data_IF_950914870270
#
_entry.id   IF_950914870270
#
_cell.length_a   1.000
_cell.length_b   1.000
_cell.length_c   1.000
_cell.angle_alpha   90.00
_cell.angle_beta   90.00
_cell.angle_gamma   90.00
#
_symmetry.space_group_name_H-M   'P 1'
#
loop_
_entity.id
_entity.type
_entity.pdbx_description
1 polymer ?
#
# COMPACT_ATOMS: atom_id res chain seq x y z
N UNK A 1 -43.79 -31.37 -20.23
CA UNK A 1 -44.39 -30.17 -19.58
C UNK A 1 -43.43 -29.21 -18.68
N UNK A 2 -43.05 -28.41 -18.86
CA UNK A 2 -41.86 -27.38 -19.33
C UNK A 2 -42.64 -26.08 -18.74
N UNK A 3 -42.06 -25.74 -17.54
CA UNK A 3 -42.31 -24.53 -17.11
C UNK A 3 -40.80 -24.00 -17.01
N UNK A 4 -41.08 -23.18 -18.35
CA UNK A 4 -39.77 -22.50 -18.38
C UNK A 4 -40.18 -21.14 -17.86
N UNK A 5 -40.37 -21.05 -16.44
CA UNK A 5 -40.71 -19.84 -15.95
C UNK A 5 -40.07 -18.20 -16.87
N UNK A 6 -41.01 -17.48 -17.43
CA UNK A 6 -40.17 -16.50 -17.57
C UNK A 6 -39.23 -15.86 -16.80
N UNK A 7 -37.97 -15.82 -16.71
CA UNK A 7 -36.94 -14.80 -16.86
C UNK A 7 -37.16 -13.34 -17.25
N UNK A 8 -38.28 -13.18 -17.19
CA UNK A 8 -38.24 -11.58 -17.29
C UNK A 8 -36.99 -11.09 -17.39
N UNK A 9 -36.42 -10.33 -18.54
CA UNK A 9 -34.74 -9.54 -18.99
C UNK A 9 -35.45 -8.13 -18.62
N UNK A 10 -35.40 -7.93 -16.83
CA UNK A 10 -36.15 -6.80 -16.55
C UNK A 10 -34.51 -5.80 -17.01
N UNK A 11 -34.38 -5.35 -18.06
CA UNK A 11 -33.07 -4.68 -18.47
C UNK A 11 -32.65 -3.95 -17.07
N UNK A 12 -31.39 -4.98 -16.87
CA UNK A 12 -30.56 -4.09 -15.38
C UNK A 12 -30.53 -2.88 -15.25
N UNK A 13 -30.22 -2.87 -14.20
CA UNK A 13 -30.69 -1.55 -13.08
C UNK A 13 -29.40 -0.57 -13.86
N UNK A 14 -28.29 -1.07 -13.82
CA UNK A 14 -26.89 -0.42 -14.35
C UNK A 14 -27.04 0.66 -15.56
N UNK A 15 -27.93 0.28 -16.58
CA UNK A 15 -28.04 1.66 -17.42
C UNK A 15 -28.30 2.71 -17.17
N UNK A 16 -29.40 3.14 -16.18
CA UNK A 16 -29.85 4.78 -15.40
C UNK A 16 -28.26 4.71 -14.44
N UNK A 17 -27.22 4.41 -14.00
CA UNK A 17 -26.06 4.74 -13.60
C UNK A 17 -24.97 5.29 -14.48
N UNK A 18 -24.92 4.25 -15.48
CA UNK A 18 -23.60 4.47 -16.41
C UNK A 18 -24.30 6.18 -16.94
N UNK A 19 -25.49 5.90 -17.37
CA UNK A 19 -26.05 7.38 -18.55
C UNK A 19 -26.01 8.69 -17.42
N UNK A 20 -25.99 8.46 -16.60
CA UNK A 20 -25.94 9.68 -14.95
C UNK A 20 -24.53 10.01 -14.75
N UNK A 21 -23.74 8.53 -14.76
CA UNK A 21 -22.41 9.09 -14.42
C UNK A 21 -21.37 9.51 -15.94
N UNK A 22 -22.07 9.15 -17.05
CA UNK A 22 -21.38 10.05 -18.56
C UNK A 22 -22.06 11.68 -18.37
N UNK A 23 -23.75 11.65 -18.04
CA UNK A 23 -23.96 13.28 -18.12
C UNK A 23 -23.38 14.04 -17.22
N UNK A 24 -22.79 12.91 -15.88
CA UNK A 24 -21.95 14.17 -14.78
C UNK A 24 -20.85 14.70 -14.90
N UNK A 25 -20.31 14.04 -15.72
CA UNK A 25 -18.64 14.37 -16.17
C UNK A 25 -18.85 15.00 -17.44
N UNK A 26 -20.03 15.34 -18.52
CA UNK A 26 -20.06 15.93 -19.58
C UNK A 26 -21.32 17.27 -18.80
N UNK A 27 -21.62 17.36 -17.91
CA UNK A 27 -22.55 18.78 -17.68
C UNK A 27 -21.73 19.74 -17.31
N UNK A 28 -20.72 19.72 -16.61
CA UNK A 28 -19.27 21.13 -16.60
C UNK A 28 -19.00 20.96 -17.83
N UNK A 29 -18.71 20.44 -19.42
CA UNK A 29 -18.44 20.91 -20.44
C UNK A 29 -18.98 21.61 -21.19
N UNK A 30 -20.66 21.38 -21.06
CA UNK A 30 -20.98 22.22 -21.61
C UNK A 30 -21.26 23.67 -22.18
N UNK A 31 -20.35 24.29 -21.16
CA UNK A 31 -20.28 25.28 -21.22
C UNK A 31 -19.93 26.38 -22.62
N UNK A 32 -18.90 25.66 -23.27
CA UNK A 32 -18.75 26.36 -24.69
C UNK A 32 -19.73 26.08 -25.89
N UNK A 33 -20.85 25.34 -25.95
CA UNK A 33 -21.56 25.61 -26.49
C UNK A 33 -23.06 26.47 -26.79
N UNK A 34 -23.22 27.11 -25.46
CA UNK A 34 -24.51 27.41 -25.42
C UNK A 34 -24.06 29.08 -25.12
N UNK A 35 -23.54 30.21 -26.17
CA UNK A 35 -22.48 31.20 -25.60
C UNK A 35 -23.18 32.34 -24.77
N UNK A 36 -24.47 32.32 -24.39
CA UNK A 36 -25.88 33.26 -23.81
C UNK A 36 -25.70 33.18 -22.26
N UNK A 37 -25.21 31.77 -21.69
CA UNK A 37 -25.14 32.17 -19.91
C UNK A 37 -24.43 31.65 -19.25
N UNK A 38 -23.81 31.73 -18.32
CA UNK A 38 -22.75 31.75 -18.16
C UNK A 38 -22.72 31.02 -16.81
N UNK A 39 -24.40 30.89 -16.60
CA UNK A 39 -24.75 29.95 -15.08
C UNK A 39 -25.05 28.49 -15.73
N UNK A 40 -25.03 28.34 -16.70
CA UNK A 40 -25.80 27.00 -17.08
C UNK A 40 -24.74 25.58 -17.05
N UNK A 41 -24.24 25.81 -17.00
CA UNK A 41 -22.64 24.50 -16.61
C UNK A 41 -23.08 24.54 -15.25
N UNK A 42 -22.86 25.23 -14.09
CA UNK A 42 -23.28 24.95 -12.84
C UNK A 42 -24.74 24.36 -12.57
N UNK A 43 -25.57 24.58 -13.03
CA UNK A 43 -27.09 24.06 -13.03
C UNK A 43 -27.25 22.67 -13.74
N UNK A 44 -26.77 22.33 -14.71
CA UNK A 44 -26.53 21.19 -15.52
C UNK A 44 -26.14 20.16 -14.53
N UNK A 45 -24.83 20.65 -14.17
CA UNK A 45 -23.86 19.48 -13.43
C UNK A 45 -24.75 19.41 -11.53
N UNK A 46 -25.59 20.25 -11.04
CA UNK A 46 -26.28 20.06 -10.12
C UNK A 46 -27.44 19.43 -10.40
N UNK A 47 -28.09 19.69 -11.03
CA UNK A 47 -29.37 18.87 -11.70
C UNK A 47 -28.69 17.26 -12.10
N UNK A 48 -27.75 16.99 -12.25
CA UNK A 48 -27.49 15.77 -12.57
C UNK A 48 -26.44 14.77 -11.30
N UNK A 49 -25.67 15.45 -10.87
CA UNK A 49 -25.66 14.91 -9.12
C UNK A 49 -26.64 14.91 -8.20
N UNK A 50 -28.16 15.98 -8.20
CA UNK A 50 -28.82 15.52 -7.50
C UNK A 50 -29.60 14.16 -7.93
N UNK A 51 -29.99 14.00 -9.27
CA UNK A 51 -30.61 12.61 -9.54
C UNK A 51 -29.31 11.67 -9.63
N UNK A 52 -28.19 11.86 -9.39
CA UNK A 52 -27.13 10.76 -9.02
C UNK A 52 -27.07 10.20 -7.56
N UNK A 53 -27.17 11.28 -6.45
CA UNK A 53 -27.92 10.86 -5.22
C UNK A 53 -29.07 10.49 -5.18
N UNK A 54 -30.30 10.86 -5.87
CA UNK A 54 -31.42 10.15 -5.48
C UNK A 54 -31.35 8.37 -5.91
N UNK A 55 -30.70 8.10 -7.26
CA UNK A 55 -30.51 6.81 -7.50
C UNK A 55 -29.50 6.17 -6.43
N UNK A 56 -28.28 6.29 -5.99
CA UNK A 56 -27.70 6.05 -4.84
C UNK A 56 -28.53 5.94 -3.52
N UNK A 57 -29.59 6.86 -3.07
CA UNK A 57 -30.39 7.00 -2.52
C UNK A 57 -31.44 5.38 -2.42
N UNK A 58 -31.93 5.54 -3.45
CA UNK A 58 -33.37 4.91 -3.84
C UNK A 58 -32.78 2.99 -3.66
N UNK A 59 -31.64 2.87 -4.24
CA UNK A 59 -30.73 1.78 -4.40
C UNK A 59 -30.18 1.26 -2.55
N UNK A 60 -29.32 2.22 -1.88
CA UNK A 60 -29.51 2.01 -0.87
C UNK A 60 -29.98 1.78 0.00
N UNK A 61 -31.30 2.37 0.12
CA UNK A 61 -32.84 1.83 0.28
C UNK A 61 -33.37 0.44 -0.04
N UNK A 62 -33.24 0.41 -0.87
CA UNK A 62 -33.77 -1.14 -1.81
C UNK A 62 -32.87 -2.27 -1.11
N UNK A 63 -31.47 -2.03 -1.17
CA UNK A 63 -30.98 -2.94 -0.94
C UNK A 63 -30.48 -3.05 0.40
N UNK A 64 -30.73 -2.05 1.50
CA UNK A 64 -30.79 -1.99 3.09
C UNK A 64 -32.53 -3.11 3.37
N UNK A 65 -33.48 -3.21 2.55
CA UNK A 65 -34.68 -3.70 2.41
C UNK A 65 -34.63 -5.40 2.14
N UNK A 66 -34.29 -5.59 0.75
CA UNK A 66 -34.12 -6.65 0.50
C UNK A 66 -32.94 -7.90 1.09
N UNK A 67 -32.12 -7.29 2.07
CA UNK A 67 -31.30 -8.17 2.95
C UNK A 67 -30.36 -9.15 2.21
N UNK A 68 -30.26 -8.76 0.65
CA UNK A 68 -29.76 -9.49 -0.33
C UNK A 68 -28.03 -9.21 -0.22
N UNK A 69 -26.97 -10.45 -0.20
CA UNK A 69 -25.66 -10.42 -0.31
C UNK A 69 -25.32 -9.67 -1.28
N UNK A 70 -23.98 -8.85 -1.03
CA UNK A 70 -23.37 -7.47 -1.48
C UNK A 70 -22.89 -8.74 -2.73
N UNK A 71 -23.12 -7.90 -4.36
CA UNK A 71 -22.60 -8.41 -5.56
C UNK A 71 -21.36 -7.36 -5.48
N UNK A 72 -20.34 -8.27 -6.33
CA UNK A 72 -19.13 -7.67 -7.16
C UNK A 72 -19.58 -6.28 -7.75
N UNK A 73 -20.65 -6.57 -8.69
CA UNK A 73 -21.63 -5.49 -9.34
C UNK A 73 -22.24 -4.06 -8.88
N UNK A 74 -22.44 -4.77 -7.52
CA UNK A 74 -23.69 -3.48 -6.23
C UNK A 74 -22.09 -2.42 -5.48
N UNK A 75 -21.16 -3.15 -5.31
CA UNK A 75 -19.23 -1.93 -5.02
C UNK A 75 -19.21 -1.58 -6.46
N UNK A 76 -18.90 -1.66 -7.12
CA UNK A 76 -18.61 -1.05 -8.70
C UNK A 76 -19.84 0.31 -9.34
N UNK A 77 -21.39 -0.10 -8.92
CA UNK A 77 -22.30 0.89 -9.08
C UNK A 77 -22.56 2.07 -7.85
N UNK A 78 -21.92 2.04 -6.64
CA UNK A 78 -21.56 2.54 -5.97
C UNK A 78 -20.14 3.62 -6.17
N UNK A 79 -19.06 2.90 -6.25
CA UNK A 79 -17.72 3.36 -7.04
C UNK A 79 -17.85 4.12 -7.93
N UNK A 80 -18.78 4.29 -8.95
CA UNK A 80 -18.84 4.72 -9.93
C UNK A 80 -19.16 6.51 -10.00
N UNK A 81 -20.56 6.16 -9.20
CA UNK A 81 -20.70 7.80 -9.23
C UNK A 81 -19.67 8.72 -7.97
N UNK A 82 -18.66 8.32 -7.33
CA UNK A 82 -17.51 8.65 -6.94
C UNK A 82 -16.82 9.12 -7.25
N UNK A 83 -16.19 8.28 -8.14
CA UNK A 83 -14.84 8.82 -9.79
C UNK A 83 -15.67 10.00 -10.85
N UNK A 84 -16.98 9.36 -10.83
CA UNK A 84 -17.52 10.40 -11.55
C UNK A 84 -17.89 11.92 -10.56
N UNK A 85 -18.08 11.77 -9.60
CA UNK A 85 -18.48 13.38 -8.56
C UNK A 85 -16.90 13.99 -8.37
N UNK A 86 -16.00 12.89 -8.22
CA UNK A 86 -14.02 13.20 -8.34
C UNK A 86 -13.97 14.03 -9.37
N UNK A 87 -14.29 14.19 -10.43
CA UNK A 87 -14.14 13.93 -11.77
C UNK A 87 -14.97 15.50 -11.84
N UNK A 88 -16.08 15.43 -11.70
CA UNK A 88 -16.73 16.50 -12.44
C UNK A 88 -16.25 17.83 -11.15
N UNK A 89 -16.32 17.50 -9.68
CA UNK A 89 -15.55 18.34 -8.69
C UNK A 89 -14.12 19.28 -9.25
N UNK A 90 -13.38 18.45 -10.33
CA UNK A 90 -12.09 18.84 -10.87
C UNK A 90 -12.66 19.88 -11.90
N UNK A 91 -13.72 19.29 -12.36
CA UNK A 91 -13.99 20.60 -13.74
C UNK A 91 -14.68 21.90 -13.40
N UNK A 92 -15.68 21.69 -12.13
CA UNK A 92 -16.15 22.81 -11.94
C UNK A 92 -15.34 23.71 -11.13
N UNK A 93 -14.60 23.09 -10.32
CA UNK A 93 -13.73 23.84 -9.83
C UNK A 93 -12.59 24.70 -10.47
N UNK A 94 -12.54 24.26 -12.10
CA UNK A 94 -11.64 24.77 -13.37
C UNK A 94 -12.81 25.83 -13.68
N UNK A 95 -13.44 25.47 -14.05
CA UNK A 95 -14.74 26.82 -14.60
C UNK A 95 -15.19 27.70 -13.51
N UNK A 96 -15.26 27.53 -12.15
CA UNK A 96 -15.31 28.47 -11.33
C UNK A 96 -13.99 29.70 -11.32
N UNK A 97 -12.97 28.80 -11.33
CA UNK A 97 -11.59 29.44 -11.27
C UNK A 97 -11.75 30.67 -12.92
N UNK A 98 -11.93 30.04 -14.07
CA UNK A 98 -12.19 30.93 -15.33
C UNK A 98 -13.49 31.89 -15.16
N UNK A 99 -14.60 31.50 -14.36
CA UNK A 99 -15.36 32.84 -14.09
C UNK A 99 -15.43 33.47 -13.27
N UNK A 100 -13.58 33.42 -12.29
CA UNK A 100 -13.38 34.04 -11.48
C UNK A 100 -14.35 34.11 -9.57
N UNK A 101 -15.03 33.22 -9.58
CA UNK A 101 -15.98 32.77 -8.98
C UNK A 101 -15.54 31.89 -7.52
N UNK A 102 -14.61 31.28 -7.86
CA UNK A 102 -13.85 30.29 -7.04
C UNK A 102 -13.16 31.11 -5.99
N UNK A 103 -13.63 30.61 -4.24
CA UNK A 103 -13.29 31.59 -3.47
C UNK A 103 -14.59 32.63 -3.09
N UNK A 104 -15.02 33.25 -3.73
CA UNK A 104 -15.79 34.79 -3.27
C UNK A 104 -17.13 34.47 -3.78
N UNK A 105 -17.81 33.26 -4.51
CA UNK A 105 -19.27 33.33 -4.73
C UNK A 105 -19.99 32.84 -3.41
N UNK A 106 -19.51 32.30 -2.11
CA UNK A 106 -19.87 32.22 -1.05
C UNK A 106 -20.13 33.71 -0.40
N UNK A 107 -19.14 34.22 0.14
CA UNK A 107 -18.83 35.82 0.43
C UNK A 107 -20.28 36.53 -0.61
N UNK A 108 -20.33 36.67 -1.41
CA UNK A 108 -21.49 37.04 -2.04
C UNK A 108 -22.36 36.83 -2.68
N UNK A 109 -23.03 35.52 -2.12
CA UNK A 109 -24.52 35.08 -1.79
C UNK A 109 -24.75 35.77 -0.74
N UNK A 110 -23.86 35.14 0.52
CA UNK A 110 -24.07 35.87 2.00
C UNK A 110 -24.24 37.58 1.97
N UNK A 111 -23.68 38.39 0.76
CA UNK A 111 -23.57 39.46 0.89
C UNK A 111 -24.96 40.12 0.12
N UNK A 112 -25.93 39.09 -0.67
CA UNK A 112 -26.72 39.89 -1.45
C UNK A 112 -26.57 40.35 -2.78
N UNK A 113 -25.41 40.01 -3.18
CA UNK A 113 -24.47 40.94 -4.63
C UNK A 113 -25.34 40.42 -5.89
N UNK A 114 -26.02 40.97 -6.89
CA UNK A 114 -27.20 40.34 -7.50
C UNK A 114 -26.72 40.30 -9.08
N UNK A 115 -25.48 40.86 -8.89
CA UNK A 115 -25.14 40.78 -10.68
C UNK A 115 -24.77 39.23 -11.15
N UNK A 116 -24.16 38.45 -10.29
CA UNK A 116 -23.90 37.23 -9.95
C UNK A 116 -24.79 36.13 -9.63
N UNK A 117 -25.48 36.20 -9.20
CA UNK A 117 -26.07 35.42 -7.90
C UNK A 117 -26.79 34.02 -8.62
N UNK A 118 -27.59 33.75 -9.35
CA UNK A 118 -27.30 32.95 -10.22
C UNK A 118 -26.31 31.89 -10.29
N UNK A 119 -25.24 32.18 -10.86
CA UNK A 119 -24.04 31.67 -11.23
C UNK A 119 -23.69 31.07 -9.64
N UNK A 120 -23.29 31.86 -8.60
CA UNK A 120 -22.86 31.92 -7.57
C UNK A 120 -23.77 30.53 -6.82
N UNK A 121 -25.05 30.75 -7.20
CA UNK A 121 -26.31 29.97 -6.67
C UNK A 121 -25.89 28.56 -7.21
N UNK A 122 -25.47 28.53 -8.25
CA UNK A 122 -25.40 27.25 -9.15
C UNK A 122 -24.12 26.30 -9.05
N UNK A 123 -23.04 27.49 -8.94
CA UNK A 123 -22.06 26.91 -8.35
C UNK A 123 -21.52 25.91 -6.87
N UNK A 124 -22.35 26.73 -6.22
CA UNK A 124 -22.02 26.38 -5.15
C UNK A 124 -23.33 25.40 -4.34
N UNK A 125 -24.48 25.26 -5.41
CA UNK A 125 -25.32 24.30 -5.21
C UNK A 125 -24.57 22.94 -6.07
N UNK A 126 -23.33 23.25 -7.08
CA UNK A 126 -23.18 22.09 -8.14
C UNK A 126 -21.85 21.27 -6.81
N UNK A 127 -21.68 22.18 -5.80
CA UNK A 127 -20.91 21.45 -5.21
C UNK A 127 -20.84 20.84 -3.93
N UNK A 128 -22.20 21.08 -3.92
CA UNK A 128 -23.00 20.53 -2.63
C UNK A 128 -23.58 19.38 -2.91
N UNK A 129 -24.02 19.25 -4.18
CA UNK A 129 -24.21 18.35 -4.82
C UNK A 129 -23.74 17.26 -4.94
N UNK A 130 -22.40 17.26 -5.44
CA UNK A 130 -21.13 16.79 -5.74
C UNK A 130 -20.57 15.87 -4.03
N UNK A 131 -20.52 17.03 -2.90
CA UNK A 131 -20.61 16.52 -1.89
C UNK A 131 -21.08 15.55 -1.87
N UNK A 132 -22.52 15.87 -1.53
CA UNK A 132 -23.68 14.39 -1.18
C UNK A 132 -23.63 13.28 -1.60
N UNK A 133 -23.04 13.52 -3.54
CA UNK A 133 -22.92 12.16 -3.86
C UNK A 133 -21.56 11.45 -3.61
N UNK A 134 -20.55 11.99 -2.95
CA UNK A 134 -19.03 11.62 -2.80
C UNK A 134 -19.60 10.90 -1.54
N UNK A 135 -20.21 11.77 -0.30
CA UNK A 135 -20.55 11.05 0.88
C UNK A 135 -21.41 9.80 1.13
N UNK A 136 -22.70 9.86 0.01
CA UNK A 136 -23.34 8.42 -0.13
C UNK A 136 -22.55 7.47 -0.82
N UNK A 137 -21.78 7.78 -1.79
CA UNK A 137 -20.62 6.23 -2.34
C UNK A 137 -20.14 5.87 -1.26
N UNK A 138 -19.14 6.77 -0.64
CA UNK A 138 -18.42 6.25 0.23
C UNK A 138 -19.24 5.86 1.95
N UNK A 139 -20.26 6.51 2.04
CA UNK A 139 -20.96 5.75 3.01
C UNK A 139 -21.86 4.29 2.35
N UNK A 140 -22.14 4.13 1.20
CA UNK A 140 -22.66 2.71 0.47
C UNK A 140 -21.58 1.80 0.29
N UNK A 141 -20.16 2.02 0.17
CA UNK A 141 -19.03 1.32 0.05
C UNK A 141 -18.75 0.52 1.14
N UNK A 142 -18.99 1.26 2.28
CA UNK A 142 -18.01 1.45 3.63
C UNK A 142 -19.41 0.07 4.00
N UNK A 143 -20.79 0.77 4.35
CA UNK A 143 -22.02 -0.20 4.46
C UNK A 143 -21.46 -1.58 3.50
N UNK A 144 -21.36 -1.89 2.55
CA UNK A 144 -21.46 -2.72 1.60
C UNK A 144 -20.08 -3.92 1.80
N UNK A 145 -18.76 -2.99 2.59
CA UNK A 145 -18.26 -3.55 2.68
C UNK A 145 -18.06 -4.05 4.04
N UNK A 146 -18.66 -3.72 5.00
CA UNK A 146 -18.89 -4.05 6.37
C UNK A 146 -19.92 -5.25 6.62
N UNK A 147 -21.12 -5.68 5.68
CA UNK A 147 -21.81 -6.88 5.25
C UNK A 147 -20.73 -8.04 4.68
N UNK A 148 -19.78 -7.78 3.91
CA UNK A 148 -19.23 -8.58 3.01
C UNK A 148 -18.15 -9.12 4.08
N UNK A 149 -17.84 -8.23 4.97
CA UNK A 149 -17.02 -8.55 6.13
C UNK A 149 -17.57 -9.47 7.21
N UNK A 150 -19.25 -9.00 7.41
CA UNK A 150 -19.91 -10.19 8.42
C UNK A 150 -19.95 -11.14 7.79
N UNK A 151 -20.53 -11.23 6.58
CA UNK A 151 -21.14 -12.59 5.69
C UNK A 151 -19.61 -13.16 5.88
N UNK A 152 -18.47 -13.28 5.44
CA UNK A 152 -17.19 -13.61 5.54
C UNK A 152 -17.02 -14.51 7.06
N UNK A 153 -17.37 -13.32 7.98
CA UNK A 153 -17.29 -13.82 9.47
C UNK A 153 -18.34 -15.24 9.95
N UNK A 154 -19.15 -14.95 9.09
CA UNK A 154 -20.35 -16.07 9.76
C UNK A 154 -20.16 -17.18 8.97
N UNK A 155 -20.07 -16.99 7.88
CA UNK A 155 -19.24 -18.19 6.97
C UNK A 155 -17.41 -18.76 7.78
N UNK A 156 -16.67 -17.99 8.34
CA UNK A 156 -15.77 -18.30 9.30
C UNK A 156 -16.33 -19.00 10.49
N UNK A 157 -17.40 -18.42 10.95
CA UNK A 157 -18.10 -18.71 12.25
C UNK A 157 -18.44 -20.33 12.03
N UNK A 158 -19.31 -20.54 11.03
CA UNK A 158 -19.76 -21.55 10.97
C UNK A 158 -18.70 -22.55 10.37
N UNK A 159 -17.95 -21.87 9.55
CA UNK A 159 -16.20 -23.19 9.31
C UNK A 159 -15.66 -23.36 10.21
N UNK A 160 -15.84 -22.57 11.36
CA UNK A 160 -15.25 -22.77 13.00
C UNK A 160 -15.49 -23.57 13.55
N UNK A 161 -17.01 -23.60 13.31
CA UNK A 161 -18.05 -24.19 14.26
C UNK A 161 -17.69 -26.32 13.57
N UNK A 162 -17.93 -26.03 12.31
CA UNK A 162 -17.27 -27.15 11.81
C UNK A 162 -15.64 -27.82 11.83
N UNK A 163 -14.95 -26.67 12.13
CA UNK A 163 -13.44 -26.60 12.48
C UNK A 163 -13.60 -27.34 13.81
N UNK A 164 -14.29 -26.77 14.78
CA UNK A 164 -14.03 -27.11 16.31
C UNK A 164 -14.62 -28.78 16.59
N UNK A 165 -15.43 -28.93 16.03
CA UNK A 165 -15.81 -30.27 15.35
C UNK A 165 -14.90 -31.26 14.87
N UNK A 166 -14.25 -30.95 14.05
CA UNK A 166 -13.36 -31.79 13.31
C UNK A 166 -11.73 -31.85 14.13
N UNK A 167 -11.83 -30.44 14.78
CA UNK A 167 -10.76 -30.42 15.44
C UNK A 167 -10.48 -31.22 17.00
N UNK A 168 -11.52 -31.45 17.53
CA UNK A 168 -11.81 -31.84 18.51
C UNK A 168 -11.70 -33.42 17.93
N UNK A 169 -12.18 -34.02 17.03
CA UNK A 169 -11.51 -35.34 16.05
C UNK A 169 -10.06 -35.15 15.72
N UNK A 170 -9.38 -34.29 15.08
CA UNK A 170 -8.20 -34.24 15.26
C UNK A 170 -7.24 -33.83 16.28
N UNK A 171 -7.62 -33.02 16.96
CA UNK A 171 -6.57 -32.96 18.43
C UNK A 171 -6.45 -34.22 19.11
N UNK A 172 -6.99 -35.53 19.47
CA UNK A 172 -6.54 -37.05 19.53
C UNK A 172 -4.91 -37.41 18.33
N UNK A 173 -5.33 -36.98 17.30
CA UNK A 173 -4.28 -37.45 16.28
C UNK A 173 -3.11 -36.70 15.58
N UNK A 174 -2.93 -35.24 16.05
CA UNK A 174 -1.72 -34.50 15.00
C UNK A 174 -0.95 -33.60 15.95
N UNK A 175 -0.63 -34.34 16.38
CA UNK A 175 0.98 -33.55 17.14
C UNK A 175 2.16 -33.28 16.12
N UNK A 176 1.54 -32.58 14.89
CA UNK A 176 2.61 -32.05 13.54
C UNK A 176 2.58 -30.63 13.62
N UNK A 177 3.27 -29.78 13.71
CA UNK A 177 3.85 -28.51 13.68
C UNK A 177 3.18 -27.97 11.87
N UNK A 178 2.32 -27.38 11.81
CA UNK A 178 2.17 -26.91 10.51
C UNK A 178 3.38 -26.42 10.16
N UNK A 179 4.00 -27.02 8.84
CA UNK A 179 5.08 -26.38 8.31
C UNK A 179 5.17 -25.53 7.40
N UNK A 180 6.20 -25.11 6.95
CA UNK A 180 6.24 -23.96 6.04
C UNK A 180 5.63 -24.56 4.35
N UNK A 181 4.45 -23.40 4.19
CA UNK A 181 3.69 -24.13 3.42
C UNK A 181 4.37 -22.70 1.75
N UNK A 182 4.97 -22.76 1.39
CA UNK A 182 5.02 -21.65 -0.23
C UNK A 182 3.65 -21.17 -0.67
N UNK A 183 3.06 -20.16 -0.94
CA UNK A 183 2.40 -19.13 -1.42
C UNK A 183 2.17 -19.29 -2.92
N UNK A 184 3.65 -19.03 -3.37
CA UNK A 184 4.06 -18.79 -4.31
C UNK A 184 5.39 -20.16 -4.99
N UNK A 185 5.24 -20.05 -6.63
CA UNK A 185 5.90 -21.24 -7.00
C UNK A 185 6.57 -20.36 -8.14
N UNK A 186 7.76 -21.04 -8.47
CA UNK A 186 8.34 -20.67 -9.67
C UNK A 186 7.35 -20.17 -10.83
N UNK A 187 7.03 -21.49 -10.98
CA UNK A 187 5.51 -21.41 -12.19
C UNK A 187 4.86 -20.07 -12.09
N UNK A 188 4.70 -19.55 -10.79
CA UNK A 188 3.66 -18.07 -11.40
C UNK A 188 3.91 -17.02 -11.61
N UNK A 189 5.68 -17.09 -12.36
CA UNK A 189 5.80 -15.90 -12.78
C UNK A 189 6.60 -14.58 -12.07
N UNK A 190 8.06 -14.69 -12.47
CA UNK A 190 8.77 -13.21 -11.79
C UNK A 190 7.74 -12.24 -11.05
N UNK A 191 7.31 -11.71 -12.23
CA UNK A 191 6.19 -10.44 -11.58
C UNK A 191 5.08 -10.49 -10.61
N UNK A 192 4.39 -11.75 -10.36
CA UNK A 192 3.17 -12.34 -9.91
C UNK A 192 4.27 -12.49 -8.51
N UNK A 193 5.25 -13.16 -8.18
CA UNK A 193 5.89 -13.56 -7.05
C UNK A 193 6.18 -12.43 -6.19
N UNK A 194 6.92 -11.15 -7.10
CA UNK A 194 7.43 -10.02 -6.41
C UNK A 194 6.28 -8.87 -5.92
N UNK A 195 5.41 -8.69 -7.14
CA UNK A 195 4.18 -7.76 -6.97
C UNK A 195 3.04 -8.70 -7.43
N UNK A 196 2.46 -8.71 -5.73
CA UNK A 196 1.28 -9.53 -5.65
C UNK A 196 0.23 -8.72 -6.09
N UNK A 197 -0.98 -9.72 -6.40
CA UNK A 197 -2.38 -8.33 -6.67
C UNK A 197 -2.16 -7.23 -5.02
N UNK A 198 -2.21 -7.82 -4.27
CA UNK A 198 -2.75 -6.73 -3.02
C UNK A 198 -1.57 -5.38 -3.45
N UNK A 199 -0.41 -5.94 -3.70
CA UNK A 199 0.61 -4.47 -4.02
C UNK A 199 0.64 -3.85 -4.92
N UNK A 200 -0.23 -4.21 -6.04
CA UNK A 200 -0.70 -3.82 -6.99
C UNK A 200 -2.04 -2.53 -6.57
N UNK A 201 -3.07 -3.31 -5.99
CA UNK A 201 -3.89 -2.58 -5.32
C UNK A 201 -3.29 -1.12 -4.53
N UNK A 202 -2.64 -1.86 -3.53
CA UNK A 202 -1.72 -0.65 -2.93
C UNK A 202 -0.64 0.62 -3.75
N UNK A 203 -0.75 0.31 -4.73
CA UNK A 203 -0.03 0.99 -5.71
C UNK A 203 -0.79 2.04 -6.61
N UNK A 204 -2.23 1.63 -6.92
CA UNK A 204 -3.21 2.54 -7.54
C UNK A 204 -3.87 2.75 -6.70
N UNK A 205 -4.14 2.91 -5.29
CA UNK A 205 -4.37 3.36 -3.99
C UNK A 205 -3.33 5.05 -3.82
N UNK A 206 -2.08 4.22 -3.79
CA UNK A 206 -1.27 5.25 -3.21
C UNK A 206 -0.97 6.24 -4.46
N UNK A 207 -0.88 6.00 -5.97
CA UNK A 207 -1.36 7.13 -6.99
C UNK A 207 -2.26 7.87 -6.50
N UNK A 208 -3.34 7.46 -6.33
CA UNK A 208 -4.76 7.96 -5.98
C UNK A 208 -4.78 8.69 -4.85
N UNK A 209 -4.42 8.53 -4.06
CA UNK A 209 -4.13 9.70 -2.79
C UNK A 209 -2.97 10.15 -2.82
N UNK A 210 -1.73 10.05 -3.76
CA UNK A 210 -0.50 11.16 -3.01
C UNK A 210 -1.55 12.71 -4.09
N UNK A 211 -1.95 12.15 -5.30
CA UNK A 211 -2.31 13.25 -5.83
C UNK A 211 -2.96 14.53 -4.81
N UNK A 212 -4.35 14.29 -4.10
CA UNK A 212 -4.56 15.41 -3.18
C UNK A 212 -3.96 15.64 -2.40
N UNK A 213 -3.41 14.46 -1.64
CA UNK A 213 -1.88 15.08 -0.22
C UNK A 213 -1.48 15.99 -1.38
N UNK A 214 -0.42 15.59 -2.38
CA UNK A 214 0.25 17.11 -2.58
C UNK A 214 -0.64 18.50 -2.84
N UNK A 215 -1.67 18.30 -3.41
CA UNK A 215 -2.21 19.83 -2.96
C UNK A 215 -2.37 20.15 -1.87
N UNK A 216 -2.50 19.28 -0.60
CA UNK A 216 -2.69 19.68 0.44
C UNK A 216 -1.38 20.21 1.19
N UNK A 217 -0.19 19.41 0.46
CA UNK A 217 1.25 19.83 1.46
C UNK A 217 1.40 21.40 0.38
N UNK A 218 1.44 21.44 -1.07
CA UNK A 218 1.55 22.73 -1.61
C UNK A 218 0.67 23.74 -0.80
N UNK A 219 -0.50 23.80 0.39
CA UNK A 219 -0.79 24.82 0.88
C UNK A 219 -0.51 24.09 2.20
N UNK A 220 0.61 23.48 2.58
CA UNK A 220 1.11 23.81 4.39
C UNK A 220 2.15 24.88 4.48
N UNK A 221 1.24 26.15 4.14
CA UNK A 221 2.67 27.20 4.62
C UNK A 221 3.58 27.27 6.10
N UNK A 222 3.09 26.17 7.11
CA UNK A 222 4.06 25.99 8.30
C UNK A 222 4.68 24.92 8.45
N UNK A 223 4.58 23.82 7.73
CA UNK A 223 4.83 22.66 7.39
C UNK A 223 4.64 21.51 8.52
N UNK A 224 3.83 21.67 9.15
CA UNK A 224 3.05 20.55 10.31
C UNK A 224 2.78 19.38 9.69
N UNK A 225 2.97 19.63 8.38
CA UNK A 225 2.36 17.92 7.46
C UNK A 225 3.90 17.63 6.81
N UNK A 226 5.16 17.79 7.03
CA UNK A 226 6.11 17.85 6.58
C UNK A 226 6.84 15.80 6.46
N UNK A 227 5.78 15.20 7.67
CA UNK A 227 6.23 13.74 8.01
C UNK A 227 4.86 13.04 6.65
N UNK A 228 4.08 13.57 6.80
CA UNK A 228 3.03 13.06 6.06
C UNK A 228 3.34 13.68 4.38
N UNK A 229 4.53 14.86 4.36
CA UNK A 229 4.89 14.45 2.93
C UNK A 229 5.79 13.75 2.62
N UNK A 230 6.43 13.56 3.52
CA UNK A 230 7.40 12.16 2.93
C UNK A 230 7.06 10.95 2.37
N UNK A 231 6.05 10.77 3.00
CA UNK A 231 4.88 9.89 2.71
C UNK A 231 4.41 9.13 1.07
N UNK A 232 4.24 10.49 1.01
CA UNK A 232 3.23 10.74 -0.39
C UNK A 232 3.95 11.69 -1.42
N UNK A 233 5.22 12.32 -1.15
CA UNK A 233 6.01 12.87 -1.85
C UNK A 233 7.14 11.46 -2.77
N UNK A 234 7.56 10.50 -1.94
CA UNK A 234 7.78 8.96 -2.61
C UNK A 234 7.03 8.18 -2.92
N UNK A 235 5.95 7.74 -3.52
CA UNK A 235 4.93 7.04 -3.35
C UNK A 235 5.43 5.59 -3.62
N UNK A 236 6.82 5.39 -3.99
CA UNK A 236 7.79 3.91 -3.91
C UNK A 236 7.32 3.63 -2.64
N UNK A 237 7.80 4.32 -1.55
CA UNK A 237 7.94 3.75 -0.25
C UNK A 237 6.62 2.92 0.03
N UNK A 238 5.51 3.44 0.47
CA UNK A 238 4.26 2.88 0.76
C UNK A 238 4.23 1.20 0.04
N UNK A 239 4.41 1.38 -1.49
CA UNK A 239 4.62 0.30 -2.01
C UNK A 239 5.36 -0.84 -1.88
N UNK A 240 6.88 -0.40 -1.54
CA UNK A 240 8.04 -1.57 -0.85
C UNK A 240 7.71 -1.75 0.31
N UNK A 241 7.67 -0.45 1.10
CA UNK A 241 6.90 -1.25 2.79
C UNK A 241 5.52 -1.94 2.76
N UNK A 242 4.71 -2.29 1.90
CA UNK A 242 3.91 -3.53 1.69
C UNK A 242 4.39 -4.39 1.43
N UNK A 243 4.91 -4.51 -0.04
CA UNK A 243 5.54 -5.48 -0.74
C UNK A 243 6.56 -6.84 0.31
N UNK A 244 7.50 -5.65 0.86
CA UNK A 244 8.10 -6.43 1.66
C UNK A 244 7.38 -7.00 3.22
N UNK A 245 6.31 -6.17 3.37
CA UNK A 245 6.08 -6.98 4.81
C UNK A 245 4.89 -8.30 4.41
N UNK A 246 4.42 -8.38 3.19
CA UNK A 246 3.64 -9.51 2.45
C UNK A 246 5.22 -10.52 2.87
N UNK A 247 6.12 -10.32 2.88
CA UNK A 247 7.09 -11.83 3.40
C UNK A 247 6.33 -12.68 4.58
N UNK A 248 6.00 -12.08 5.21
CA UNK A 248 5.16 -12.83 6.36
C UNK A 248 4.46 -13.41 6.67
N UNK A 249 3.63 -13.20 5.15
CA UNK A 249 2.37 -14.05 4.94
C UNK A 249 1.90 -14.66 3.39
N UNK A 250 3.13 -14.17 2.82
CA UNK A 250 3.44 -14.97 1.31
C UNK A 250 5.35 -15.45 1.44
N UNK A 251 5.19 -16.20 1.44
CA UNK A 251 6.62 -17.04 1.39
C UNK A 251 7.17 -17.00 0.52
N UNK A 252 8.01 -17.52 -0.39
CA UNK A 252 8.35 -18.15 -1.61
C UNK A 252 9.22 -19.54 -1.54
N UNK A 253 8.65 -20.20 -2.29
CA UNK A 253 9.39 -21.32 -2.29
C UNK A 253 11.12 -21.29 -2.55
N UNK A 254 11.04 -20.35 -3.89
CA UNK A 254 12.69 -20.60 -3.48
C UNK A 254 13.89 -19.78 -3.18
N UNK A 255 12.86 -18.44 -2.57
CA UNK A 255 13.55 -17.61 -2.14
C UNK A 255 13.58 -17.59 -0.47
N UNK A 256 12.92 -18.18 -0.08
CA UNK A 256 12.11 -18.41 1.17
C UNK A 256 11.84 -16.80 1.70
N UNK A 257 12.31 -16.68 3.31
CA UNK A 257 11.45 -15.16 3.67
C UNK A 257 12.69 -14.17 3.21
N UNK A 258 13.64 -14.18 3.88
CA UNK A 258 14.50 -13.55 4.06
C UNK A 258 15.07 -12.93 2.48
N UNK A 259 15.46 -13.83 1.82
CA UNK A 259 16.00 -13.34 0.15
C UNK A 259 14.12 -12.83 -0.40
N UNK A 260 13.77 -13.36 -0.42
CA UNK A 260 12.06 -12.67 -0.60
C UNK A 260 12.11 -10.98 -0.20
N UNK A 261 12.19 -11.27 0.71
CA UNK A 261 12.55 -9.32 1.26
C UNK A 261 13.22 -8.98 1.12
N UNK A 262 14.48 -8.93 0.91
CA UNK A 262 15.61 -8.59 0.06
C UNK A 262 15.49 -8.16 -0.88
N UNK A 263 14.99 -9.87 -1.80
CA UNK A 263 14.72 -8.80 -3.25
C UNK A 263 13.32 -8.25 -3.44
N UNK A 264 12.49 -7.90 -2.74
CA UNK A 264 11.64 -6.72 -3.08
C UNK A 264 11.65 -5.49 -2.46
N UNK A 265 12.78 -5.11 -1.43
CA UNK A 265 13.59 -4.26 -1.25
C UNK A 265 14.37 -3.52 -2.50
N UNK A 266 15.10 -4.33 -3.07
CA UNK A 266 15.60 -3.98 -4.18
C UNK A 266 15.03 -3.59 -5.36
N UNK A 267 13.78 -4.76 -5.57
CA UNK A 267 13.29 -4.56 -7.62
C UNK A 267 11.83 -3.68 -6.83
N UNK A 268 11.26 -3.57 -6.13
CA UNK A 268 10.01 -2.92 -6.00
C UNK A 268 10.61 -1.36 -6.07
N UNK A 269 11.45 -1.08 -5.65
CA UNK A 269 11.88 0.44 -5.81
C UNK A 269 12.71 0.76 -7.64
N UNK A 270 13.27 -0.42 -8.04
CA UNK A 270 13.96 -0.29 -9.63
C UNK A 270 12.37 -0.24 -10.14
N UNK A 271 11.54 -0.64 -9.88
CA UNK A 271 10.19 -0.88 -11.17
C UNK A 271 9.58 0.03 -11.07
N UNK A 272 9.26 0.83 -9.59
CA UNK A 272 7.86 1.81 -9.48
C UNK A 272 8.61 3.18 -9.49
N UNK A 273 9.79 3.42 -8.78
CA UNK A 273 10.22 4.82 -8.72
C UNK A 273 10.66 5.49 -10.36
N UNK A 274 10.61 5.20 -11.13
CA UNK A 274 10.94 6.21 -12.60
C UNK A 274 9.30 6.93 -12.90
N UNK A 275 8.21 5.53 -13.16
CA UNK A 275 7.00 5.68 -13.29
C UNK A 275 6.42 6.71 -12.32
N UNK A 276 6.91 6.78 -11.19
CA UNK A 276 5.99 7.68 -10.34
C UNK A 276 6.58 8.91 -9.80
N UNK A 277 8.30 8.93 -10.05
CA UNK A 277 8.81 10.07 -10.54
C UNK A 277 8.57 10.77 -11.68
N UNK A 278 8.09 10.29 -12.86
CA UNK A 278 7.14 10.88 -14.09
C UNK A 278 6.10 11.49 -13.41
N UNK A 279 5.30 10.54 -12.74
CA UNK A 279 4.07 10.88 -12.43
C UNK A 279 3.64 12.66 -11.30
N UNK A 280 5.25 12.23 -10.68
CA UNK A 280 5.30 12.93 -9.66
C UNK A 280 5.87 14.71 -10.12
N UNK A 281 6.39 14.42 -11.16
CA UNK A 281 7.24 15.88 -12.03
C UNK A 281 6.03 16.28 -13.04
N UNK A 282 4.92 15.67 -13.66
CA UNK A 282 3.78 15.77 -13.65
C UNK A 282 2.81 16.75 -13.47
N UNK A 283 2.76 16.21 -12.17
CA UNK A 283 2.15 16.56 -10.92
C UNK A 283 2.44 17.99 -10.29
N UNK A 284 3.26 17.97 -10.05
CA UNK A 284 4.61 19.45 -9.33
C UNK A 284 3.96 20.65 -10.83
N UNK A 285 3.92 20.13 -11.73
CA UNK A 285 3.94 21.34 -13.05
C UNK A 285 2.46 21.42 -13.11
N UNK A 286 1.40 20.78 -12.47
CA UNK A 286 -0.02 21.31 -12.58
C UNK A 286 -0.21 22.67 -11.79
N UNK A 287 -0.81 23.92 -12.89
CA UNK A 287 -1.69 25.51 -12.92
C UNK A 287 -1.71 25.01 -11.34
N UNK A 288 -2.50 24.06 -11.04
CA UNK A 288 -3.28 24.44 -9.91
C UNK A 288 -2.63 24.10 -8.38
N UNK A 289 -1.21 23.30 -8.47
CA UNK A 289 -0.49 22.75 -7.91
C UNK A 289 0.68 23.95 -7.88
N UNK A 290 1.20 24.78 -8.92
CA UNK A 290 2.16 26.02 -8.90
C UNK A 290 1.44 27.24 -8.52
N UNK A 291 0.44 27.57 -8.63
CA UNK A 291 -0.58 28.29 -8.07
C UNK A 291 -0.75 28.33 -6.40
N UNK A 292 -0.65 27.28 -5.86
CA UNK A 292 -0.96 27.36 -4.77
C UNK A 292 0.18 27.27 -4.04
N UNK A 293 1.56 26.83 -4.61
CA UNK A 293 2.86 26.92 -3.85
C UNK A 293 3.30 28.40 -3.91
N UNK A 294 2.88 29.14 -5.51
CA UNK A 294 3.23 30.50 -5.28
C UNK A 294 2.41 31.60 -4.28
N UNK A 295 1.22 31.12 -4.08
CA UNK A 295 0.35 31.90 -2.99
C UNK A 295 0.93 31.70 -1.36
N UNK A 296 1.26 30.53 -1.11
CA UNK A 296 1.69 30.25 0.12
C UNK A 296 3.04 30.67 0.17
N UNK A 297 4.07 31.11 -0.72
CA UNK A 297 5.46 31.15 -0.38
C UNK A 297 5.68 32.25 -0.19
N UNK A 298 4.97 33.53 -0.37
CA UNK A 298 5.40 34.97 -0.05
C UNK A 298 5.40 34.97 1.43
N UNK A 299 5.04 34.19 2.68
CA UNK A 299 5.50 33.95 4.23
C UNK A 299 6.58 33.92 4.47
N UNK A 300 7.68 33.24 4.10
CA UNK A 300 9.36 33.12 4.20
C UNK A 300 9.76 32.27 5.03
N UNK A 301 8.39 31.71 5.50
CA UNK A 301 8.83 30.40 6.69
C UNK A 301 8.40 29.31 5.58
N UNK A 302 7.80 29.38 4.42
CA UNK A 302 7.58 28.14 3.25
C UNK A 302 9.00 27.87 2.98
N UNK A 303 9.65 28.26 2.78
CA UNK A 303 11.08 28.40 1.72
C UNK A 303 11.68 27.17 2.26
N UNK A 304 11.45 26.50 3.46
CA UNK A 304 12.43 25.47 4.11
C UNK A 304 12.00 24.34 4.60
N UNK A 305 10.64 24.11 4.64
CA UNK A 305 9.94 23.26 5.08
C UNK A 305 9.86 22.03 4.03
N UNK A 306 9.20 21.97 2.33
CA UNK A 306 9.35 21.03 1.79
C UNK A 306 10.54 21.55 0.36
N UNK A 307 10.81 20.08 0.45
CA UNK A 307 11.75 20.07 -0.71
C UNK A 307 11.62 20.11 -2.32
N UNK A 308 9.81 20.57 -2.68
CA UNK A 308 9.65 21.52 -3.84
C UNK A 308 9.26 23.26 -3.37
N UNK A 309 10.10 23.64 -2.31
CA UNK A 309 10.00 25.01 -2.15
C UNK A 309 11.10 25.94 -2.97
N UNK A 310 10.94 26.94 -3.17
CA UNK A 310 12.09 27.73 -3.81
C UNK A 310 13.45 27.74 -3.61
N UNK A 311 13.90 28.91 -3.38
CA UNK A 311 15.80 29.27 -3.45
C UNK A 311 16.25 27.87 -2.83
N UNK A 312 15.72 27.37 -1.73
CA UNK A 312 16.31 26.35 -1.01
C UNK A 312 15.90 24.72 -1.22
N UNK A 313 14.70 24.29 -2.05
CA UNK A 313 14.37 23.12 -2.03
C UNK A 313 15.43 22.46 -2.90
N UNK A 314 15.27 20.99 -2.69
CA UNK A 314 16.06 20.44 -3.95
C UNK A 314 15.44 20.22 -5.24
N UNK A 315 14.85 20.84 -5.28
CA UNK A 315 13.12 20.91 -6.65
C UNK A 315 12.48 22.22 -6.51
N UNK A 316 13.22 23.11 -7.43
CA UNK A 316 11.88 24.40 -7.75
C UNK A 316 11.43 24.15 -8.81
N UNK A 317 9.99 24.29 -8.18
CA UNK A 317 8.74 23.75 -9.29
C UNK A 317 8.48 24.96 -9.71
N UNK A 318 8.54 26.36 -9.49
CA UNK A 318 8.20 27.64 -9.94
C UNK A 318 9.52 28.21 -11.11
N UNK A 319 10.47 27.70 -11.12
CA UNK A 319 11.39 28.12 -12.16
C UNK A 319 12.57 26.63 -12.55
N UNK A 320 12.72 25.76 -11.28
CA UNK A 320 13.57 24.68 -11.40
C UNK A 320 13.32 23.79 -12.85
N UNK A 321 14.87 23.44 -13.26
CA UNK A 321 14.44 22.19 -14.62
C UNK A 321 13.69 20.72 -14.14
N UNK A 322 12.64 20.66 -14.96
CA UNK A 322 12.03 19.37 -15.24
C UNK A 322 13.07 18.07 -14.94
N UNK A 323 14.18 18.14 -15.56
CA UNK A 323 14.90 16.99 -15.94
C UNK A 323 15.40 16.83 -14.58
N UNK A 324 16.10 17.95 -13.72
CA UNK A 324 16.08 17.60 -12.25
C UNK A 324 15.67 17.49 -11.44
N UNK A 325 13.94 17.82 -11.46
CA UNK A 325 12.86 17.55 -11.11
C UNK A 325 12.88 15.86 -10.81
N UNK A 326 12.79 15.09 -12.22
CA UNK A 326 12.20 13.91 -12.46
C UNK A 326 13.61 13.35 -12.17
N UNK A 327 15.21 13.31 -12.17
CA UNK A 327 16.02 12.97 -11.61
C UNK A 327 16.02 12.74 -9.90
N UNK A 328 15.81 13.89 -8.86
CA UNK A 328 15.76 13.69 -7.64
C UNK A 328 14.50 12.88 -7.11
N UNK A 329 13.27 13.32 -7.73
CA UNK A 329 11.96 12.40 -7.64
C UNK A 329 12.54 10.54 -7.33
N UNK A 330 12.86 10.53 -8.77
CA UNK A 330 13.56 8.53 -9.25
C UNK A 330 14.69 8.88 -8.25
N UNK A 331 16.25 9.44 -7.98
CA UNK A 331 16.92 8.61 -7.26
C UNK A 331 16.45 8.84 -5.22
N UNK A 332 15.66 9.71 -5.13
CA UNK A 332 15.27 10.06 -4.06
C UNK A 332 14.13 8.81 -3.52
N UNK A 333 13.00 8.95 -4.19
CA UNK A 333 12.58 7.56 -4.62
C UNK A 333 12.88 6.29 -4.55
N UNK A 334 13.72 5.89 -5.02
CA UNK A 334 14.81 5.10 -5.34
C UNK A 334 15.15 4.43 -3.87
N UNK A 335 16.10 5.54 -3.55
CA UNK A 335 16.56 5.31 -2.32
C UNK A 335 15.75 5.49 -0.82
N UNK A 336 15.25 6.26 -0.91
CA UNK A 336 14.21 6.03 0.40
C UNK A 336 13.63 5.02 0.21
N UNK A 337 13.05 4.57 -1.09
CA UNK A 337 12.21 3.09 -0.51
C UNK A 337 13.14 2.00 -0.56
N UNK A 338 14.31 1.82 -0.68
CA UNK A 338 15.11 1.03 -0.93
C UNK A 338 15.19 0.59 0.93
N UNK A 339 15.54 2.47 1.77
CA UNK A 339 15.67 2.34 2.93
C UNK A 339 14.47 1.77 3.99
N UNK A 340 13.25 2.04 3.42
CA UNK A 340 12.10 1.65 4.18
C UNK A 340 12.55 -0.05 3.74
N UNK A 341 12.77 -0.28 2.67
CA UNK A 341 12.51 -2.00 2.58
C UNK A 341 13.03 -2.49 2.79
N UNK A 342 14.27 -1.86 3.63
CA UNK A 342 16.02 -2.43 4.55
C UNK A 342 15.20 -2.66 6.00
N UNK A 343 14.94 -1.55 5.99
CA UNK A 343 14.69 -1.40 7.80
C UNK A 343 13.14 -2.24 8.27
N UNK A 344 12.31 -2.31 7.36
CA UNK A 344 10.95 -3.47 7.41
C UNK A 344 11.59 -4.99 7.39
N UNK A 345 12.55 -5.51 6.69
CA UNK A 345 13.51 -6.50 6.42
C UNK A 345 14.10 -7.18 7.80
N UNK A 346 14.91 -6.00 8.15
CA UNK A 346 15.77 -5.68 9.19
C UNK A 346 14.73 -5.72 10.77
N UNK A 347 14.06 -4.85 11.10
CA UNK A 347 13.06 -4.49 12.19
C UNK A 347 12.01 -4.78 12.32
N UNK A 348 11.63 -5.77 11.22
CA UNK A 348 10.07 -5.95 11.45
C UNK A 348 10.19 -7.88 10.65
N UNK A 349 10.83 -8.58 9.51
CA UNK A 349 10.58 -9.20 8.94
C UNK A 349 11.47 -10.44 9.80
N UNK A 350 12.83 -9.71 9.73
CA UNK A 350 13.87 -10.82 9.89
C UNK A 350 13.63 -11.34 11.79
N UNK A 351 12.87 -10.15 12.92
CA UNK A 351 12.50 -10.89 14.19
C UNK A 351 11.39 -11.25 13.97
N UNK A 352 10.40 -11.22 13.18
CA UNK A 352 9.17 -12.11 13.53
C UNK A 352 9.38 -13.41 12.80
N UNK A 353 10.34 -13.59 11.66
CA UNK A 353 10.32 -14.78 11.75
C UNK A 353 11.42 -15.85 11.90
N UNK A 354 12.16 -14.81 12.99
CA UNK A 354 13.35 -15.20 13.97
C UNK A 354 12.35 -16.02 15.37
N UNK A 355 11.53 -15.09 15.43
CA UNK A 355 10.44 -15.63 16.75
C UNK A 355 9.32 -16.18 16.84
N UNK A 356 8.97 -15.98 15.59
CA UNK A 356 7.52 -17.08 15.13
C UNK A 356 7.42 -18.15 14.48
N UNK A 357 9.04 -18.29 13.48
CA UNK A 357 8.69 -19.63 12.83
C UNK A 357 10.46 -19.43 12.51
N UNK A 358 10.92 -19.53 13.91
CA UNK A 358 12.63 -20.62 14.09
C UNK A 358 13.05 -20.92 13.26
N UNK A 359 12.24 -22.39 12.67
CA UNK A 359 12.65 -23.79 11.79
C UNK A 359 13.17 -22.93 10.55
N UNK A 360 11.93 -22.25 9.97
CA UNK A 360 12.17 -21.67 8.73
C UNK A 360 13.26 -21.05 8.56
N UNK A 361 13.97 -20.11 9.31
CA UNK A 361 15.23 -19.47 9.35
C UNK A 361 16.28 -20.48 9.53
N UNK A 362 16.22 -21.46 10.25
CA UNK A 362 17.28 -22.31 10.30
C UNK A 362 17.52 -23.19 9.09
N UNK A 363 16.67 -23.54 7.95
CA UNK A 363 16.40 -23.58 6.96
C UNK A 363 17.60 -23.03 5.93
N UNK A 364 16.87 -22.14 5.80
CA UNK A 364 17.65 -20.50 5.09
C UNK A 364 19.08 -20.63 5.69
N UNK A 365 19.50 -20.01 6.89
CA UNK A 365 20.75 -20.40 7.44
C UNK A 365 21.27 -21.30 7.38
N UNK A 366 21.14 -22.62 6.72
CA UNK A 366 21.78 -23.97 6.80
C UNK A 366 22.08 -24.48 7.89
N UNK A 367 21.50 -24.14 9.13
CA UNK A 367 21.79 -24.82 10.41
C UNK A 367 20.91 -25.53 10.68
N UNK A 368 21.42 -26.62 11.54
CA UNK A 368 21.22 -27.91 12.24
C UNK A 368 19.69 -27.76 12.13
N UNK A 369 19.11 -29.24 12.34
CA UNK A 369 18.02 -29.00 13.09
C UNK A 369 17.73 -30.24 13.53
N UNK A 370 18.99 -30.88 13.97
CA UNK A 370 18.64 -32.09 15.35
C UNK A 370 18.21 -31.64 16.08
N UNK A 371 17.32 -32.99 16.90
CA UNK A 371 16.84 -32.68 18.07
C UNK A 371 17.92 -32.06 19.23
N UNK A 372 18.71 -32.39 19.76
CA UNK A 372 20.24 -31.97 20.07
C UNK A 372 20.46 -30.73 19.95
N UNK A 373 20.67 -29.91 18.69
CA UNK A 373 20.94 -28.74 18.73
C UNK A 373 19.94 -27.42 18.30
N UNK A 374 18.96 -27.74 18.16
CA UNK A 374 17.72 -27.35 18.02
C UNK A 374 17.49 -25.78 18.73
N UNK A 375 18.18 -25.91 20.10
CA UNK A 375 17.16 -25.52 21.14
C UNK A 375 19.06 -24.04 21.18
N UNK A 376 20.07 -24.42 20.91
CA UNK A 376 21.47 -23.60 20.29
C UNK A 376 21.25 -22.47 19.09
N UNK A 377 20.35 -23.72 18.45
CA UNK A 377 20.70 -22.92 16.54
C UNK A 377 19.17 -22.01 16.64
N UNK A 378 17.95 -22.08 17.46
CA UNK A 378 17.31 -21.42 17.31
C UNK A 378 17.67 -20.23 18.35
N UNK A 379 18.43 -20.22 19.79
CA UNK A 379 18.85 -19.15 20.09
C UNK A 379 19.47 -18.22 19.61
N UNK A 380 20.49 -19.05 18.62
CA UNK A 380 21.49 -18.17 17.73
C UNK A 380 20.85 -17.88 16.49
N UNK A 381 19.69 -17.91 15.90
CA UNK A 381 18.96 -17.20 14.92
C UNK A 381 18.53 -15.98 15.59
N UNK A 382 17.90 -15.85 16.42
CA UNK A 382 17.16 -15.11 17.51
C UNK A 382 18.34 -13.73 17.63
N UNK A 383 19.42 -14.29 18.40
CA UNK A 383 20.48 -13.61 18.91
C UNK A 383 20.89 -12.78 17.41
N UNK A 384 21.14 -13.70 16.08
CA UNK A 384 21.03 -12.60 14.93
C UNK A 384 20.68 -11.79 14.67
N UNK A 385 19.04 -11.99 14.37
CA UNK A 385 17.98 -10.93 14.16
C UNK A 385 17.97 -9.67 15.38
N UNK A 386 18.27 -9.75 16.45
CA UNK A 386 18.12 -8.49 17.55
C UNK A 386 19.64 -8.20 17.52
N UNK A 387 21.11 -8.79 16.89
CA UNK A 387 22.00 -8.21 16.54
C UNK A 387 22.36 -7.30 15.01
N UNK A 388 21.61 -7.59 14.39
CA UNK A 388 21.29 -7.10 13.19
C UNK A 388 20.32 -5.67 13.66
N UNK A 389 19.25 -5.51 14.87
CA UNK A 389 18.69 -4.95 15.09
C UNK A 389 19.58 -3.25 15.89
N UNK A 390 20.58 -3.86 16.24
CA UNK A 390 21.46 -2.97 17.48
C UNK A 390 22.30 -2.59 16.63
N UNK A 391 23.31 -3.09 15.16
CA UNK A 391 24.17 -2.70 14.53
C UNK A 391 24.00 -1.63 13.94
N UNK A 392 22.47 -1.17 13.85
CA UNK A 392 21.70 -0.09 13.09
C UNK A 392 21.10 0.81 13.98
N UNK A 393 20.85 -0.03 14.97
CA UNK A 393 19.68 1.23 16.62
C UNK A 393 21.02 1.86 17.04
N UNK A 394 22.04 1.48 17.40
CA UNK A 394 22.93 2.15 18.21
C UNK A 394 23.78 3.14 17.23
N UNK A 395 23.97 3.06 16.26
CA UNK A 395 24.50 4.43 15.46
C UNK A 395 23.71 5.35 15.05
N UNK A 396 22.25 5.02 14.87
CA UNK A 396 21.36 6.31 14.86
C UNK A 396 20.78 6.63 16.40
N UNK A 397 21.28 6.11 17.55
CA UNK A 397 21.30 6.65 19.07
C UNK A 397 22.14 7.97 19.29
N UNK A 398 23.21 7.13 18.46
CA UNK A 398 24.55 7.60 18.86
C UNK A 398 25.27 8.90 18.07
N UNK A 399 25.36 9.25 16.48
CA UNK A 399 26.13 9.28 15.65
C UNK A 399 25.43 11.16 15.81
N UNK A 400 23.41 11.14 15.64
CA UNK A 400 23.21 12.41 15.84
C UNK A 400 22.60 13.40 16.74
N UNK A 401 23.29 12.55 18.02
CA UNK A 401 22.94 12.84 19.53
C UNK A 401 24.78 13.42 20.43
N UNK A 402 24.30 14.36 20.87
CA UNK A 402 25.49 14.89 21.86
C UNK A 402 25.70 14.02 22.65
N UNK A 403 26.84 13.74 23.84
CA UNK A 403 27.46 13.18 24.16
C UNK A 403 26.69 13.50 26.39
N UNK A 404 25.95 14.35 26.29
CA UNK A 404 25.17 15.14 27.48
C UNK A 404 24.08 14.47 27.22
N UNK A 405 23.50 14.52 25.85
CA UNK A 405 21.82 13.74 25.46
C UNK A 405 21.73 12.09 26.36
N UNK A 406 20.42 11.70 26.76
CA UNK A 406 20.26 10.64 27.12
C UNK A 406 19.70 9.36 25.92
N UNK A 407 19.62 9.91 24.92
CA UNK A 407 19.94 9.02 23.50
C UNK A 407 21.16 8.35 23.11
N UNK A 408 22.11 8.92 23.78
CA UNK A 408 23.52 8.82 23.62
C UNK A 408 23.82 7.93 24.13
N UNK A 409 23.39 8.14 26.24
CA UNK A 409 23.73 6.99 26.23
C UNK A 409 23.25 5.76 26.84
N UNK A 410 21.65 5.58 26.27
CA UNK A 410 20.98 4.50 26.00
C UNK A 410 21.72 3.89 24.72
N UNK A 411 22.28 4.62 23.40
CA UNK A 411 23.50 3.46 22.69
C UNK A 411 24.48 3.04 23.54
N UNK A 412 24.97 3.64 24.22
CA UNK A 412 26.14 3.16 24.77
C UNK A 412 25.69 1.80 25.89
N UNK A 413 24.49 2.09 26.63
CA UNK A 413 24.78 1.02 27.51
C UNK A 413 23.86 -0.46 26.68
N UNK A 414 23.35 -0.51 25.07
CA UNK A 414 22.92 -1.13 24.45
C UNK A 414 24.81 -1.95 23.73
N UNK A 415 25.99 -1.48 23.78
CA UNK A 415 26.60 -2.20 23.42
C UNK A 415 27.21 -3.35 23.76
N UNK A 416 27.31 -3.72 25.86
CA UNK A 416 27.69 -4.43 25.97
C UNK A 416 26.22 -5.64 25.64
N UNK A 417 25.21 -5.43 25.52
CA UNK A 417 23.79 -6.18 25.34
C UNK A 417 24.43 -6.67 24.13
N UNK A 418 24.46 -6.09 23.11
CA UNK A 418 25.27 -7.06 21.24
C UNK A 418 26.48 -7.69 21.75
N UNK A 419 27.31 -7.64 22.55
CA UNK A 419 28.66 -8.62 22.69
C UNK A 419 27.72 -9.73 23.03
N UNK A 420 27.26 -9.55 24.44
CA UNK A 420 26.34 -10.85 24.80
C UNK A 420 25.83 -11.73 23.87
N UNK A 421 24.93 -10.86 23.12
CA UNK A 421 24.32 -11.66 21.58
C UNK A 421 25.21 -12.33 20.75
N UNK A 422 25.97 -11.26 19.95
CA UNK A 422 27.21 -12.09 19.55
C UNK A 422 28.04 -13.21 19.98
N UNK A 423 28.42 -12.81 21.33
CA UNK A 423 28.43 -14.28 21.92
C UNK A 423 27.74 -15.64 21.95
N UNK A 424 26.32 -15.33 21.90
CA UNK A 424 25.45 -16.35 21.46
C UNK A 424 25.10 -16.71 20.72
N UNK A 425 25.06 -16.13 19.67
CA UNK A 425 25.89 -16.35 18.17
C UNK A 425 26.23 -17.09 17.99
N UNK A 426 27.63 -17.16 17.60
CA UNK A 426 28.62 -17.05 17.76
C UNK A 426 28.75 -18.79 18.14
N UNK A 427 28.16 -19.13 19.44
CA UNK A 427 28.41 -20.09 20.32
C UNK A 427 27.56 -21.17 19.68
N UNK A 428 26.33 -20.98 18.90
CA UNK A 428 25.53 -21.38 18.61
C UNK A 428 25.77 -22.22 17.40
N UNK A 429 26.91 -20.93 16.28
CA UNK A 429 26.97 -21.40 15.07
C UNK A 429 28.38 -22.53 15.36
N UNK A 430 28.66 -22.32 16.03
CA UNK A 430 30.06 -23.39 16.35
C UNK A 430 29.12 -25.08 16.62
N UNK A 431 28.05 -24.78 17.49
CA UNK A 431 28.11 -26.31 17.55
C UNK A 431 27.21 -26.85 16.42
N UNK A 432 26.42 -26.03 15.66
CA UNK A 432 26.18 -26.52 14.17
C UNK A 432 26.89 -26.74 13.31
N UNK A 433 27.60 -26.34 13.30
CA UNK A 433 28.95 -26.66 12.21
C UNK A 433 29.58 -27.57 12.67
N UNK A 434 30.06 -28.06 14.53
CA UNK A 434 30.81 -29.10 14.74
C UNK A 434 29.59 -30.48 13.99
N UNK A 435 28.01 -30.41 14.80
CA UNK A 435 27.14 -31.30 14.40
C UNK A 435 27.20 -31.93 12.53
N UNK A 436 27.06 -30.40 11.95
CA UNK A 436 27.32 -30.93 10.20
C UNK A 436 28.51 -31.91 9.94
N UNK A 437 29.60 -31.51 10.34
CA UNK A 437 31.53 -31.88 10.62
C UNK A 437 30.66 -33.53 10.63
N UNK A 438 30.50 -33.77 11.97
CA UNK A 438 30.03 -35.20 12.48
C UNK A 438 29.40 -35.88 11.39
N UNK A 439 27.94 -35.27 10.93
CA UNK A 439 27.31 -35.84 9.95
C UNK A 439 28.10 -36.69 8.80
N UNK A 440 28.97 -35.58 8.45
CA UNK A 440 29.61 -36.25 6.83
C UNK A 440 30.71 -37.19 7.35
N UNK A 441 30.92 -36.98 7.97
CA UNK A 441 32.14 -38.57 8.36
C UNK A 441 31.22 -39.86 8.92
N UNK A 442 30.04 -39.49 8.92
CA UNK A 442 29.18 -40.53 9.12
C UNK A 442 28.89 -41.20 7.99
N UNK A 443 28.37 -40.66 6.68
CA UNK A 443 27.94 -40.82 5.65
C UNK A 443 28.75 -40.96 4.87
N UNK A 444 30.01 -40.76 4.84
CA UNK A 444 31.53 -41.05 4.61
C UNK A 444 31.56 -42.72 4.54
N UNK A 445 31.66 -43.22 6.27
CA UNK A 445 32.08 -43.89 6.49
C UNK A 445 31.38 -45.24 6.05
N UNK A 446 29.59 -45.21 5.92
CA UNK A 446 28.71 -45.88 5.20
C UNK A 446 29.06 -45.98 4.25
N UNK A 447 29.49 -45.05 3.21
CA UNK A 447 29.65 -45.76 2.06
C UNK A 447 30.81 -46.34 1.01
N UNK A 448 31.71 -46.33 2.41
CA UNK A 448 32.58 -47.43 1.52
C UNK A 448 33.08 -48.71 2.21
N UNK A 449 31.45 -49.20 3.21
CA UNK A 449 31.64 -50.43 3.09
C UNK A 449 30.67 -51.26 2.13
N UNK A 450 29.60 -51.01 1.30
CA UNK A 450 29.05 -51.71 0.48
C UNK A 450 29.21 -51.49 -1.12
N UNK A 451 30.60 -51.44 -1.39
CA UNK A 451 30.76 -52.01 -2.75
C UNK A 451 31.25 -53.26 -3.03
N UNK A 452 30.84 -54.78 -2.52
CA UNK A 452 31.95 -55.91 -3.18
C UNK A 452 32.23 -55.65 -4.47
N UNK A 453 33.56 -55.86 -4.69
CA UNK A 453 34.22 -55.74 -5.97
C UNK A 453 33.88 -57.33 -6.62
N UNK A 454 32.56 -57.18 -7.33
CA UNK A 454 32.29 -58.52 -8.05
C UNK A 454 34.11 -58.77 -9.11
N UNK A 455 34.05 -60.19 -9.11
CA UNK A 455 35.51 -60.40 -9.67
C UNK A 455 35.10 -60.49 -10.99
N UNK A 456 35.82 -59.56 -11.72
CA UNK A 456 35.86 -59.45 -13.43
C UNK A 456 36.63 -61.20 -13.42
N UNK A 457 35.62 -61.52 -14.19
CA UNK A 457 35.70 -63.40 -14.75
C UNK A 457 36.80 -62.69 -16.30
N UNK A 458 38.26 -63.38 -15.89
CA UNK A 458 38.95 -63.01 -17.06
C UNK A 458 38.81 -64.35 -18.03
N UNK A 459 38.08 -63.36 -19.49
CA UNK A 459 37.93 -64.45 -20.77
C UNK A 459 39.61 -64.54 -21.17
N UNK A 460 40.41 -65.18 -20.98
CA UNK A 460 41.28 -65.80 -21.69
C UNK A 460 40.49 -67.16 -22.82
N UNK A 461 40.49 -66.84 -23.90
CA UNK A 461 40.55 -67.72 -24.90
C UNK A 461 39.97 -67.37 -26.48
#
# INVERSE_FOLDING_TARGET
MSSRSAEGRVGGPAAPTWVLCVAAILAPLSAPVLDDEPSWPFWATLIVHLLAAGLLLTRAVSWLRSGARARRRDVVLAVAPAVAGLLALGLVMLGADEYGIRGSAVPRLTQGIRSLFLTDLGYVGSVLAIIIVLASSVTLVAVLARRRLRAGWDELSDGVADVATAAATAAVRTRNPRGFEPKTRPSDGFWRRLLSPSTRIVMIVNVLVAMPILWVLAADPDGDLVVLGFLFIFPGLPITAWAVLQTLWRPDSELGYIFAALARTMIVPAVTSLPFAVLQTVLTRLPVFVDRVEQHSFHGSYIRHYWFSGESGAINVVDGSVIKTLLISMLGGYALSLLAGLVITVFVIWPAIAFLRPRALLREAQLSQRPSDLAASIASVRAQSVIAILALAIPSLMVPTDSDEVLWWIGVALIPVGVVLVYVAWRGQQIARKALAAGSTAHRDNSVTDVPEEPSAGDGG
#
